data_IF_484161259111
#
_entry.id   IF_484161259111
#
_cell.length_a   1.000
_cell.length_b   1.000
_cell.length_c   1.000
_cell.angle_alpha   90.00
_cell.angle_beta   90.00
_cell.angle_gamma   90.00
#
_symmetry.space_group_name_H-M   'P 1'
#
loop_
_entity.id
_entity.type
_entity.pdbx_description
1 polymer ?
#
# COMPACT_ATOMS: atom_id res chain seq x y z
N UNK A 1 -3.74 -17.18 -9.87
CA UNK A 1 -3.46 -16.24 -10.50
C UNK A 1 -1.76 -16.11 -10.93
N UNK A 2 -1.16 -16.19 -12.01
CA UNK A 2 -0.15 -16.29 -12.76
C UNK A 2 0.84 -15.36 -12.41
N UNK A 3 2.30 -15.29 -12.42
CA UNK A 3 3.04 -14.42 -12.06
C UNK A 3 3.73 -13.66 -13.25
N UNK A 4 2.71 -14.16 -14.63
CA UNK A 4 3.40 -13.80 -16.08
C UNK A 4 3.00 -12.36 -16.13
N UNK A 5 1.74 -11.74 -15.38
CA UNK A 5 1.27 -10.55 -14.96
C UNK A 5 1.76 -9.38 -14.42
N UNK A 6 2.67 -9.77 -13.67
CA UNK A 6 3.54 -8.36 -13.08
C UNK A 6 4.03 -7.62 -14.39
N UNK A 7 3.54 -7.32 -15.30
CA UNK A 7 3.80 -6.46 -16.44
C UNK A 7 3.61 -5.46 -15.69
N UNK A 8 4.65 -4.83 -15.12
CA UNK A 8 4.34 -2.75 -14.37
C UNK A 8 4.11 -2.34 -15.64
N UNK A 9 2.48 -2.15 -15.42
CA UNK A 9 1.85 -1.11 -16.82
C UNK A 9 2.53 0.41 -16.59
N UNK A 10 2.11 1.40 -17.16
CA UNK A 10 2.49 2.43 -17.07
C UNK A 10 1.86 2.93 -15.42
N UNK A 11 1.44 2.15 -14.95
CA UNK A 11 0.64 3.00 -13.39
C UNK A 11 1.35 2.21 -12.39
N UNK A 12 1.32 2.95 -11.67
CA UNK A 12 1.70 2.97 -10.02
C UNK A 12 0.84 1.80 -9.24
N UNK A 13 1.68 1.20 -8.25
CA UNK A 13 0.57 0.34 -7.42
C UNK A 13 1.26 -0.01 -5.94
N UNK A 14 0.43 0.27 -4.97
CA UNK A 14 0.58 -0.02 -3.58
C UNK A 14 0.26 -2.05 -3.48
N UNK A 15 1.58 -2.35 -2.08
CA UNK A 15 0.70 -3.65 -2.27
C UNK A 15 0.99 -3.57 -0.64
N UNK A 16 0.24 -4.97 0.20
CA UNK A 16 0.17 -5.31 1.41
C UNK A 16 0.54 -6.73 1.07
N UNK A 17 1.69 -7.02 1.69
CA UNK A 17 2.34 -8.67 2.04
C UNK A 17 2.24 -8.83 3.16
N UNK A 18 1.79 -10.66 3.56
CA UNK A 18 2.41 -10.77 4.67
C UNK A 18 3.40 -11.82 4.79
N UNK A 19 4.53 -11.01 5.34
CA UNK A 19 5.63 -12.45 4.76
C UNK A 19 7.22 -11.52 5.76
N UNK A 20 8.36 -11.56 4.81
CA UNK A 20 9.28 -11.45 5.46
C UNK A 20 10.04 -10.34 4.49
N UNK A 21 11.04 -8.91 4.94
CA UNK A 21 11.39 -8.80 4.10
C UNK A 21 12.85 -9.46 3.41
N UNK A 22 13.36 -9.09 2.07
CA UNK A 22 14.31 -9.92 1.83
C UNK A 22 15.54 -8.64 1.00
N UNK A 23 16.39 -8.46 2.03
CA UNK A 23 17.42 -7.50 1.32
C UNK A 23 18.54 -8.28 0.89
N UNK A 24 19.37 -7.60 -0.24
CA UNK A 24 20.31 -7.98 -1.63
C UNK A 24 20.59 -7.61 -2.30
N UNK A 25 21.21 -8.23 -2.93
CA UNK A 25 22.04 -7.61 -4.46
C UNK A 25 21.25 -8.25 -5.46
N UNK A 26 20.51 -7.79 -6.48
CA UNK A 26 19.65 -8.54 -8.06
C UNK A 26 20.79 -8.16 -8.73
N UNK A 27 22.36 -8.86 -9.27
CA UNK A 27 22.78 -8.66 -10.12
C UNK A 27 22.55 -9.92 -11.67
N UNK A 28 22.92 -9.21 -12.46
CA UNK A 28 22.26 -9.96 -13.77
C UNK A 28 21.37 -11.15 -13.67
N UNK A 29 19.84 -10.77 -13.92
CA UNK A 29 18.83 -11.39 -13.92
C UNK A 29 18.72 -12.14 -12.84
N UNK A 30 18.98 -12.28 -11.69
CA UNK A 30 18.78 -13.27 -10.33
C UNK A 30 17.10 -12.48 -9.96
N UNK A 31 16.80 -11.45 -10.10
CA UNK A 31 15.20 -11.12 -9.55
C UNK A 31 14.08 -11.85 -10.57
N UNK A 32 14.40 -11.86 -11.70
CA UNK A 32 13.74 -12.85 -11.99
C UNK A 32 13.74 -14.18 -12.41
N UNK A 33 14.94 -14.60 -12.04
CA UNK A 33 15.04 -16.20 -11.93
C UNK A 33 14.36 -16.27 -9.96
N UNK A 34 14.37 -15.51 -9.42
CA UNK A 34 14.13 -15.54 -7.95
C UNK A 34 12.59 -15.13 -7.59
N UNK A 35 11.60 -14.66 -8.78
CA UNK A 35 10.47 -14.61 -8.85
C UNK A 35 10.10 -16.10 -9.92
N UNK A 36 10.63 -16.32 -10.50
CA UNK A 36 10.12 -17.68 -11.55
C UNK A 36 10.29 -18.95 -10.65
N UNK A 37 11.06 -19.29 -9.69
CA UNK A 37 11.26 -19.80 -8.37
C UNK A 37 10.31 -20.07 -7.44
N UNK A 38 10.11 -18.82 -6.99
CA UNK A 38 8.44 -18.58 -6.11
C UNK A 38 7.51 -18.46 -6.81
N UNK A 39 7.13 -18.35 -7.86
CA UNK A 39 6.01 -18.92 -8.48
C UNK A 39 5.58 -19.77 -8.87
N UNK A 40 6.94 -20.77 -9.34
CA UNK A 40 6.96 -22.47 -9.03
C UNK A 40 6.43 -22.95 -7.40
N UNK A 41 7.16 -22.31 -6.54
CA UNK A 41 6.61 -22.44 -5.23
C UNK A 41 5.10 -22.19 -5.01
N UNK A 42 4.82 -20.90 -5.54
CA UNK A 42 3.48 -20.58 -5.06
C UNK A 42 2.27 -21.48 -5.54
N UNK A 43 2.58 -22.15 -7.27
CA UNK A 43 1.82 -23.71 -7.90
C UNK A 43 1.77 -24.84 -6.80
N UNK A 44 2.64 -24.92 -6.44
CA UNK A 44 3.38 -26.17 -5.77
C UNK A 44 2.03 -26.19 -4.34
N UNK A 45 2.64 -25.11 -3.68
CA UNK A 45 1.59 -24.62 -2.45
C UNK A 45 0.15 -24.47 -2.54
N UNK A 46 -0.05 -24.14 -3.82
CA UNK A 46 -1.33 -23.63 -3.81
C UNK A 46 -1.30 -22.13 -3.37
N UNK A 47 -0.58 -20.78 -3.24
CA UNK A 47 -0.93 -19.68 -2.72
C UNK A 47 -0.56 -18.63 -3.17
N UNK A 48 -1.42 -17.49 -3.26
CA UNK A 48 -0.36 -16.29 -3.51
C UNK A 48 0.88 -15.75 -3.48
N UNK A 49 1.97 -16.70 -3.10
CA UNK A 49 2.99 -16.11 -2.52
C UNK A 49 3.79 -14.99 -3.94
N UNK A 50 4.28 -14.06 -3.33
CA UNK A 50 5.06 -12.96 -4.47
C UNK A 50 5.94 -12.57 -3.71
N UNK A 51 7.12 -12.15 -4.90
CA UNK A 51 8.23 -11.18 -4.42
C UNK A 51 8.20 -9.80 -5.11
N UNK A 52 8.19 -8.30 -3.98
CA UNK A 52 7.49 -7.69 -4.72
C UNK A 52 9.02 -6.34 -4.29
N UNK A 53 9.26 -6.04 -5.22
CA UNK A 53 10.36 -5.25 -4.96
C UNK A 53 9.47 -3.69 -4.18
N UNK A 54 10.37 -2.71 -3.07
CA UNK A 54 10.10 -0.82 -3.39
C UNK A 54 11.03 -0.18 -4.45
N UNK A 55 10.26 0.68 -4.71
CA UNK A 55 11.42 1.34 -5.66
C UNK A 55 10.33 1.86 -7.12
N UNK A 56 11.50 2.73 -7.86
CA UNK A 56 11.02 3.14 -9.09
C UNK A 56 11.24 2.12 -10.45
N UNK A 57 10.21 1.88 -10.80
CA UNK A 57 10.40 0.90 -11.91
C UNK A 57 9.42 1.40 -13.49
N UNK A 58 10.39 2.46 -13.69
CA UNK A 58 9.87 3.43 -15.00
C UNK A 58 10.24 2.92 -15.99
N UNK A 59 9.25 3.13 -17.20
CA UNK A 59 9.40 2.72 -18.74
C UNK A 59 10.65 3.10 -19.15
N UNK A 60 11.36 4.26 -18.14
CA UNK A 60 13.17 4.81 -18.71
C UNK A 60 13.86 3.68 -18.80
N UNK A 61 13.56 2.76 -17.56
CA UNK A 61 14.58 1.36 -17.19
C UNK A 61 15.52 2.15 -16.42
N UNK A 62 15.68 2.27 -15.12
CA UNK A 62 16.96 2.23 -14.55
C UNK A 62 17.37 0.33 -14.86
N UNK A 63 18.53 0.18 -15.95
CA UNK A 63 19.04 -1.07 -16.23
C UNK A 63 19.03 -1.82 -14.85
N UNK A 64 18.35 -2.69 -14.48
CA UNK A 64 18.46 -4.34 -13.62
C UNK A 64 19.95 -4.10 -13.52
N UNK A 65 20.67 -3.82 -13.96
CA UNK A 65 22.65 -3.85 -14.03
C UNK A 65 23.01 -2.32 -12.79
N UNK A 66 21.78 -1.75 -12.71
CA UNK A 66 21.91 -0.33 -11.55
C UNK A 66 21.15 -0.54 -10.46
N UNK A 67 19.75 -1.36 -10.20
CA UNK A 67 19.53 -1.65 -8.87
C UNK A 67 19.76 -2.87 -8.32
N UNK A 68 21.16 -2.79 -7.79
CA UNK A 68 21.87 -4.09 -7.27
C UNK A 68 21.13 -4.06 -5.56
N UNK A 69 20.46 -3.13 -5.09
CA UNK A 69 20.18 -3.20 -4.08
C UNK A 69 18.47 -3.06 -3.69
N UNK A 70 18.04 -3.21 -3.92
CA UNK A 70 16.03 -2.75 -3.91
C UNK A 70 15.43 -4.10 -3.11
N UNK A 71 15.64 -3.69 -1.46
CA UNK A 71 14.31 -4.56 -0.95
C UNK A 71 12.99 -5.04 -1.66
N UNK A 72 13.08 -5.94 -1.49
CA UNK A 72 11.31 -6.71 -1.17
C UNK A 72 10.76 -7.12 0.07
N UNK A 73 10.08 -7.26 -0.30
CA UNK A 73 8.35 -7.82 0.68
C UNK A 73 8.50 -9.91 -0.19
N UNK A 74 8.52 -10.46 0.14
CA UNK A 74 8.69 -12.04 0.12
C UNK A 74 7.79 -12.35 0.66
N UNK A 75 6.26 -13.14 0.69
CA UNK A 75 5.13 -13.44 1.28
C UNK A 75 4.06 -13.65 0.81
N UNK A 76 3.08 -14.16 1.33
CA UNK A 76 1.72 -13.82 0.82
C UNK A 76 0.65 -12.23 0.28
N UNK A 77 0.11 -12.13 -0.66
CA UNK A 77 -0.14 -10.93 -1.47
C UNK A 77 -1.42 -10.99 -0.31
N UNK A 78 -1.68 -10.07 -0.12
CA UNK A 78 -3.11 -9.81 1.01
C UNK A 78 -3.79 -8.56 0.18
N UNK A 79 -3.05 -7.44 -0.18
CA UNK A 79 -3.65 -6.73 -1.04
C UNK A 79 -3.21 -5.79 -1.62
N UNK A 80 -3.88 -5.65 -3.13
CA UNK A 80 -2.89 -4.80 -4.21
C UNK A 80 -4.13 -3.33 -4.40
N UNK A 81 -3.64 -1.98 -4.51
CA UNK A 81 -4.35 -0.97 -5.01
C UNK A 81 -3.71 0.04 -5.90
N UNK A 82 -4.17 0.50 -7.29
CA UNK A 82 -3.81 0.99 -7.84
C UNK A 82 -4.49 2.35 -7.48
N UNK A 83 -3.36 3.48 -8.23
CA UNK A 83 -3.67 4.79 -8.11
C UNK A 83 -5.11 5.55 -8.29
N UNK A 84 -5.78 4.70 -8.48
CA UNK A 84 -7.05 5.29 -8.88
C UNK A 84 -8.44 5.02 -7.98
N UNK A 85 -8.02 4.18 -6.54
CA UNK A 85 -8.58 4.50 -5.77
C UNK A 85 -8.20 3.83 -4.42
N UNK A 86 -8.90 3.64 -3.85
CA UNK A 86 -8.99 3.38 -2.24
C UNK A 86 -9.15 1.89 -2.01
N UNK A 87 -8.70 0.46 -1.41
CA UNK A 87 -8.77 -0.82 -1.58
C UNK A 87 -9.18 -0.75 -0.40
N UNK A 88 -10.62 -1.10 0.14
CA UNK A 88 -11.13 -1.50 1.72
C UNK A 88 -10.65 -2.97 2.49
N UNK A 89 -10.10 -3.16 3.47
CA UNK A 89 -9.96 -4.52 3.97
C UNK A 89 -10.29 -4.41 5.33
N UNK A 90 -10.46 -5.96 6.24
CA UNK A 90 -11.05 -6.56 7.12
C UNK A 90 -9.29 -6.64 7.75
N UNK A 91 -9.20 -6.54 9.23
CA UNK A 91 -8.05 -6.58 9.99
C UNK A 91 -8.04 -8.06 9.99
N UNK A 92 -9.02 -9.01 10.24
CA UNK A 92 -8.89 -10.60 10.44
C UNK A 92 -8.22 -11.04 9.42
N UNK A 93 -8.74 -10.48 8.70
CA UNK A 93 -8.20 -11.19 6.59
C UNK A 93 -6.30 -11.01 6.69
N UNK A 94 -5.76 -9.90 6.90
CA UNK A 94 -4.90 -9.16 7.59
C UNK A 94 -3.91 -10.14 8.70
N UNK A 95 -4.92 -10.61 9.90
CA UNK A 95 -4.35 -11.40 10.79
C UNK A 95 -4.39 -12.77 10.64
N UNK A 96 -5.42 -13.56 9.41
CA UNK A 96 -5.38 -14.49 9.14
C UNK A 96 -3.68 -14.55 8.14
N UNK A 97 -3.32 -14.07 6.92
CA UNK A 97 -2.96 -13.79 6.00
C UNK A 97 -1.59 -14.09 7.05
N UNK A 98 -1.18 -12.92 7.81
CA UNK A 98 0.01 -13.37 9.05
C UNK A 98 0.22 -14.62 9.64
N UNK A 99 -1.15 -15.33 9.82
CA UNK A 99 -0.83 -16.64 10.34
C UNK A 99 -0.54 -17.61 9.45
N UNK A 100 -1.06 -17.70 8.09
CA UNK A 100 -0.69 -18.37 7.16
C UNK A 100 0.90 -17.87 6.87
N UNK A 101 1.29 -16.86 6.43
CA UNK A 101 2.39 -16.50 6.19
C UNK A 101 3.48 -17.16 6.98
N UNK A 102 3.58 -17.01 7.92
CA UNK A 102 4.29 -18.32 9.31
C UNK A 102 4.36 -19.84 9.14
N UNK A 103 3.73 -19.82 8.35
CA UNK A 103 3.77 -21.46 8.24
C UNK A 103 4.19 -22.13 6.81
N UNK A 104 4.20 -20.79 5.87
CA UNK A 104 5.50 -20.99 4.23
C UNK A 104 6.43 -21.46 5.27
N UNK A 105 7.29 -22.44 3.79
CA UNK A 105 8.39 -23.22 4.11
C UNK A 105 9.65 -22.13 4.21
N UNK A 106 9.70 -20.84 4.86
CA UNK A 106 10.77 -19.87 5.19
C UNK A 106 12.26 -20.44 4.36
N UNK A 107 12.49 -21.74 5.05
CA UNK A 107 14.09 -22.26 4.65
C UNK A 107 14.17 -22.79 3.37
N UNK A 108 13.11 -23.12 2.64
CA UNK A 108 13.11 -23.51 0.96
C UNK A 108 13.11 -22.16 0.13
N UNK A 109 12.50 -21.22 0.52
CA UNK A 109 12.24 -19.76 0.14
C UNK A 109 13.60 -18.54 0.42
N UNK A 110 14.36 -19.01 1.57
CA UNK A 110 15.67 -18.11 1.86
C UNK A 110 16.95 -19.37 1.16
N UNK A 111 16.39 -20.74 1.02
CA UNK A 111 17.60 -21.33 -0.03
C UNK A 111 17.17 -20.74 -1.73
N UNK A 112 16.65 -20.45 -2.16
CA UNK A 112 16.18 -19.99 -3.33
C UNK A 112 16.57 -18.58 -3.36
N UNK A 113 16.76 -17.94 -2.23
CA UNK A 113 17.28 -16.27 -2.27
C UNK A 113 18.49 -16.15 -2.03
N UNK A 114 18.64 -17.46 -1.51
CA UNK A 114 20.79 -17.76 -1.54
C UNK A 114 21.49 -17.68 -2.62
N UNK A 115 22.54 -17.18 -2.75
CA UNK A 115 23.65 -16.70 -2.28
C UNK A 115 23.73 -15.35 -2.26
N UNK A 116 22.62 -14.55 -2.75
CA UNK A 116 22.28 -12.84 -3.11
C UNK A 116 21.22 -11.94 -2.14
N UNK A 117 21.03 -12.45 -0.72
CA UNK A 117 20.23 -11.94 -0.04
C UNK A 117 20.17 -12.52 1.10
N UNK A 118 19.46 -11.87 2.21
CA UNK A 118 19.15 -12.49 3.60
C UNK A 118 17.98 -12.24 4.10
N UNK A 119 16.75 -12.61 3.95
CA UNK A 119 15.78 -12.62 4.87
C UNK A 119 15.45 -12.31 6.11
N UNK A 120 14.40 -11.48 6.17
CA UNK A 120 14.65 -11.36 7.66
C UNK A 120 14.08 -12.63 8.59
N UNK A 121 14.24 -12.54 9.59
CA UNK A 121 13.95 -13.69 10.84
C UNK A 121 12.26 -13.63 10.70
N UNK A 122 11.71 -12.17 11.29
CA UNK A 122 10.43 -11.65 11.29
C UNK A 122 9.54 -11.76 10.03
N UNK A 123 8.02 -12.02 9.98
CA UNK A 123 7.26 -12.47 9.73
C UNK A 123 6.43 -11.15 10.06
N UNK A 124 6.33 -10.01 9.10
CA UNK A 124 5.47 -9.06 9.43
C UNK A 124 4.43 -8.55 8.05
N UNK A 125 3.51 -7.77 8.56
CA UNK A 125 3.19 -7.17 7.33
C UNK A 125 4.01 -5.71 6.86
N UNK A 126 3.83 -6.19 5.38
CA UNK A 126 4.85 -4.77 4.46
C UNK A 126 4.20 -3.91 3.61
N UNK A 127 3.79 -3.02 4.27
CA UNK A 127 3.40 -1.92 3.11
C UNK A 127 4.65 -1.63 1.72
N UNK A 128 4.47 -1.44 -0.13
CA UNK A 128 5.51 -1.42 -0.58
C UNK A 128 4.85 -1.01 -1.94
N UNK A 129 5.47 0.08 -2.58
CA UNK A 129 4.49 0.29 -3.79
C UNK A 129 5.67 0.20 -4.71
N UNK A 130 5.32 0.19 -6.38
CA UNK A 130 5.83 -0.44 -7.22
C UNK A 130 5.34 0.52 -8.82
N UNK A 131 6.18 1.47 -9.39
CA UNK A 131 6.24 1.86 -11.08
C UNK A 131 6.21 3.50 -10.78
N UNK A 132 5.89 4.40 -11.82
CA UNK A 132 6.80 5.35 -12.01
C UNK A 132 5.93 6.52 -10.75
N UNK A 133 6.93 6.79 -9.70
CA UNK A 133 6.73 7.88 -8.65
C UNK A 133 5.39 7.27 -7.69
N UNK A 134 5.64 6.05 -7.44
CA UNK A 134 4.63 5.14 -6.83
C UNK A 134 4.51 5.31 -5.38
N UNK A 135 3.74 4.95 -5.27
CA UNK A 135 3.39 5.72 -3.06
C UNK A 135 2.08 5.04 -2.70
N UNK A 136 2.15 4.30 -1.73
CA UNK A 136 1.31 3.59 -1.13
C UNK A 136 0.95 3.97 0.75
N UNK A 137 -0.48 4.11 0.90
CA UNK A 137 -0.63 4.20 2.04
C UNK A 137 -1.68 2.90 2.89
N UNK A 138 -1.27 3.11 4.33
CA UNK A 138 -2.84 2.03 4.75
C UNK A 138 -2.84 3.80 5.49
N UNK A 139 -4.44 3.54 5.84
CA UNK A 139 -5.62 4.06 6.26
C UNK A 139 -6.35 3.64 7.37
N UNK A 140 -6.77 4.08 8.70
CA UNK A 140 -7.88 3.12 9.62
C UNK A 140 -8.96 4.68 9.56
N UNK A 141 -10.18 3.89 9.12
CA UNK A 141 -11.29 5.41 9.04
C UNK A 141 -12.29 5.22 8.29
N UNK A 142 -13.16 6.92 7.97
CA UNK A 142 -14.29 6.09 7.16
C UNK A 142 -13.88 7.05 5.92
N UNK A 143 -14.63 6.69 4.60
CA UNK A 143 -14.67 7.16 3.25
C UNK A 143 -15.50 8.78 3.42
N UNK A 144 -15.35 9.46 3.04
CA UNK A 144 -15.71 10.80 2.59
C UNK A 144 -15.29 11.49 1.40
N UNK A 145 -16.56 11.82 1.16
CA UNK A 145 -16.55 12.31 -0.29
C UNK A 145 -15.89 14.06 -0.48
N UNK A 146 -15.32 14.29 -1.06
CA UNK A 146 -14.68 15.33 -0.97
C UNK A 146 -15.44 16.10 -2.24
N UNK A 147 -16.12 17.66 -1.73
CA UNK A 147 -17.03 18.22 -2.79
C UNK A 147 -15.54 19.05 -3.79
N UNK A 148 -15.85 19.04 -4.68
CA UNK A 148 -15.43 20.11 -5.62
C UNK A 148 -15.80 21.61 -5.09
N UNK A 149 -15.24 22.40 -4.90
CA UNK A 149 -15.67 23.57 -4.81
C UNK A 149 -16.10 24.14 -6.41
N UNK A 150 -17.33 23.36 -6.94
CA UNK A 150 -17.70 23.96 -8.10
C UNK A 150 -17.60 25.51 -8.07
N UNK A 151 -16.66 26.14 -9.04
CA UNK A 151 -16.42 27.46 -9.55
C UNK A 151 -17.10 28.18 -8.72
N UNK A 152 -17.35 28.81 -7.75
CA UNK A 152 -17.55 29.78 -7.20
C UNK A 152 -17.70 30.95 -7.98
N UNK A 153 -18.90 31.13 -9.01
CA UNK A 153 -19.13 32.00 -9.30
C UNK A 153 -18.95 33.62 -8.28
N UNK A 154 -18.10 34.18 -7.95
CA UNK A 154 -18.15 35.20 -7.70
C UNK A 154 -19.24 36.37 -8.06
N UNK A 155 -20.66 35.97 -8.24
CA UNK A 155 -21.01 37.04 -8.37
C UNK A 155 -20.96 37.96 -7.18
N UNK A 156 -20.37 39.21 -7.62
CA UNK A 156 -19.86 40.31 -6.85
C UNK A 156 -21.56 40.75 -5.69
N UNK A 157 -22.66 40.16 -5.77
CA UNK A 157 -23.50 40.32 -4.94
C UNK A 157 -24.28 39.27 -3.37
N UNK A 158 -22.99 38.12 -4.18
CA UNK A 158 -23.31 37.22 -2.84
C UNK A 158 -22.81 37.31 -1.26
N UNK A 159 -22.15 38.61 -0.89
CA UNK A 159 -21.60 38.75 0.47
C UNK A 159 -22.48 37.98 1.55
N UNK A 160 -23.31 37.52 1.40
CA UNK A 160 -24.71 37.03 2.41
C UNK A 160 -24.91 35.95 3.37
N UNK A 161 -24.66 34.68 1.62
CA UNK A 161 -24.68 33.23 2.00
C UNK A 161 -23.55 32.18 2.60
N UNK A 162 -22.81 33.00 2.85
CA UNK A 162 -21.57 31.71 3.08
C UNK A 162 -21.62 31.24 4.79
N UNK A 163 -22.38 31.61 5.46
CA UNK A 163 -22.12 31.16 7.12
C UNK A 163 -23.23 30.40 7.87
N UNK A 164 -24.56 30.19 6.74
CA UNK A 164 -25.77 29.41 7.27
C UNK A 164 -25.78 28.20 6.88
N UNK A 165 -24.94 27.21 6.11
CA UNK A 165 -25.06 25.74 5.72
C UNK A 165 -24.18 25.15 6.84
N UNK A 166 -24.48 24.80 7.80
CA UNK A 166 -24.24 23.66 8.72
C UNK A 166 -23.92 22.68 8.54
N UNK A 167 -24.88 22.00 7.63
CA UNK A 167 -25.04 20.41 7.06
C UNK A 167 -23.93 20.16 5.41
N UNK A 168 -23.77 20.94 5.37
CA UNK A 168 -22.66 20.53 3.72
C UNK A 168 -21.66 20.59 4.03
N UNK A 169 -20.79 21.19 4.61
CA UNK A 169 -19.04 20.54 5.22
C UNK A 169 -18.88 19.67 5.61
N UNK A 170 -18.13 18.38 5.30
CA UNK A 170 -17.93 17.91 6.87
C UNK A 170 -16.79 18.71 7.31
N UNK A 171 -17.10 19.40 8.26
CA UNK A 171 -15.88 20.45 9.05
C UNK A 171 -14.41 19.30 9.31
N UNK A 172 -13.72 19.65 8.87
CA UNK A 172 -12.78 19.07 9.38
C UNK A 172 -12.22 19.49 10.51
N UNK A 173 -12.65 18.80 11.38
CA UNK A 173 -12.62 18.82 12.42
C UNK A 173 -11.04 19.04 13.01
N UNK A 174 -10.41 20.18 13.55
CA UNK A 174 -9.22 20.53 13.46
C UNK A 174 -8.35 19.58 14.53
N UNK A 175 -7.24 18.85 13.80
CA UNK A 175 -6.46 18.08 14.24
C UNK A 175 -6.60 16.28 14.21
N UNK A 176 -7.52 16.03 12.56
CA UNK A 176 -7.71 15.41 12.33
C UNK A 176 -7.01 15.19 11.08
N UNK A 177 -6.78 13.86 10.44
CA UNK A 177 -5.75 13.95 9.31
C UNK A 177 -6.33 13.19 8.33
N UNK A 178 -6.80 13.85 7.05
CA UNK A 178 -7.01 13.53 5.74
C UNK A 178 -6.31 12.75 5.24
N UNK A 179 -6.54 11.07 4.61
CA UNK A 179 -5.55 10.76 3.56
C UNK A 179 -6.18 10.90 2.45
N UNK A 180 -5.73 11.36 1.72
CA UNK A 180 -5.96 11.07 0.02
C UNK A 180 -4.80 9.98 -0.75
N UNK A 181 -5.63 9.50 -1.64
CA UNK A 181 -4.92 9.08 -3.15
C UNK A 181 -4.89 9.96 -4.27
N UNK A 182 -4.35 10.00 -5.03
CA UNK A 182 -4.19 10.43 -6.67
C UNK A 182 -4.28 10.00 -7.54
N UNK A 183 -4.88 10.09 -8.37
CA UNK A 183 -4.78 9.37 -9.62
C UNK A 183 -3.54 10.08 -10.57
N UNK A 184 -3.23 9.06 -11.67
CA UNK A 184 -2.09 9.24 -12.57
C UNK A 184 -2.83 10.43 -13.58
N UNK A 185 -3.73 10.89 -14.07
CA UNK A 185 -4.08 11.76 -14.37
C UNK A 185 -3.95 13.21 -13.92
N UNK A 186 -3.95 13.46 -12.42
CA UNK A 186 -2.92 14.30 -11.79
C UNK A 186 -5.23 14.80 -11.37
N UNK A 187 -6.08 13.85 -11.78
CA UNK A 187 -7.26 14.59 -11.35
C UNK A 187 -7.77 14.57 -9.87
N UNK A 188 -8.71 15.56 -9.32
CA UNK A 188 -8.54 15.64 -8.07
C UNK A 188 -9.98 13.62 -7.71
N UNK A 189 -9.21 13.21 -6.87
CA UNK A 189 -9.60 12.20 -6.32
C UNK A 189 -10.85 13.03 -5.22
N UNK A 190 -12.50 13.10 -5.89
CA UNK A 190 -13.35 13.14 -4.82
C UNK A 190 -13.54 12.30 -3.70
N UNK A 191 -12.87 11.00 -3.41
CA UNK A 191 -13.29 10.38 -2.12
C UNK A 191 -11.62 10.51 -0.95
N UNK A 192 -11.73 10.23 -0.36
CA UNK A 192 -11.01 10.39 1.04
C UNK A 192 -10.73 9.64 2.08
N UNK A 193 -10.14 9.41 2.41
CA UNK A 193 -10.06 8.23 4.12
C UNK A 193 -9.69 9.66 5.07
N UNK A 194 -10.82 10.12 5.79
CA UNK A 194 -10.87 10.49 7.23
C UNK A 194 -10.49 9.59 8.06
N UNK A 195 -9.65 9.49 9.18
CA UNK A 195 -8.93 8.87 10.28
C UNK A 195 -7.54 8.65 10.26
N UNK A 196 -6.98 7.84 11.16
CA UNK A 196 -5.91 7.50 11.27
C UNK A 196 -4.80 6.89 10.28
N UNK A 197 -3.74 7.46 9.85
CA UNK A 197 -2.83 6.98 8.79
C UNK A 197 -1.82 6.26 9.82
N UNK A 198 -1.42 4.83 9.23
CA UNK A 198 -0.62 3.92 10.10
C UNK A 198 0.37 3.98 9.38
N UNK A 199 0.67 4.05 8.18
CA UNK A 199 1.70 3.71 7.29
C UNK A 199 1.94 4.32 6.17
N UNK A 200 2.93 4.50 5.56
CA UNK A 200 3.24 5.01 3.70
C UNK A 200 4.69 5.13 3.03
N UNK A 201 4.38 4.45 2.43
CA UNK A 201 5.55 3.76 1.45
C UNK A 201 5.85 4.94 0.16
N UNK A 202 7.11 5.33 -0.34
CA UNK A 202 7.24 6.19 -1.34
C UNK A 202 7.76 5.63 -2.30
N UNK A 203 8.48 5.68 -3.76
CA UNK A 203 9.02 5.25 -4.15
C UNK A 203 10.30 5.27 -4.70
N UNK A 204 10.99 6.96 -3.72
CA UNK A 204 11.93 6.90 -3.37
C UNK A 204 11.98 6.39 -1.91
N UNK A 205 11.57 5.84 -1.40
CA UNK A 205 11.38 5.05 0.44
C UNK A 205 12.15 3.87 -0.26
N UNK A 206 13.41 3.52 0.41
CA UNK A 206 13.97 2.30 0.02
C UNK A 206 13.96 1.43 0.85
N UNK A 207 12.57 0.95 1.65
CA UNK A 207 12.37 -0.18 2.74
C UNK A 207 10.88 -0.49 2.74
N UNK A 208 10.62 -1.41 2.56
CA UNK A 208 9.09 -2.08 2.49
C UNK A 208 8.87 -1.44 3.99
N UNK A 209 7.66 -0.86 4.49
CA UNK A 209 6.98 -0.54 6.15
C UNK A 209 6.61 -1.51 6.97
N UNK A 210 6.91 -1.56 7.48
CA UNK A 210 6.11 -2.84 9.04
C UNK A 210 4.89 -1.47 8.70
N UNK A 211 3.39 -2.50 9.10
CA UNK A 211 2.02 -2.16 9.36
C UNK A 211 2.20 -3.35 10.37
N UNK A 212 1.75 -2.42 11.66
CA UNK A 212 0.97 -3.01 12.92
C UNK A 212 -0.39 -3.11 13.16
N UNK A 213 -1.02 -4.32 12.67
CA UNK A 213 -1.72 -4.78 12.71
C UNK A 213 -2.34 -5.35 14.36
N UNK A 214 -1.53 -5.34 15.45
CA UNK A 214 -1.51 -5.90 16.85
C UNK A 214 -3.18 -5.37 17.10
N UNK A 215 -3.45 -5.95 18.29
CA UNK A 215 -5.06 -6.39 19.59
C UNK A 215 -4.28 -4.23 19.56
N UNK A 216 -3.33 -4.24 20.31
CA UNK A 216 -2.98 -3.00 21.28
C UNK A 216 -3.07 -1.73 19.55
N UNK A 217 -2.60 -1.33 18.94
CA UNK A 217 -2.05 -0.89 18.05
C UNK A 217 -3.55 -0.25 17.11
N UNK A 218 -4.59 -1.95 16.91
CA UNK A 218 -5.73 -1.17 16.96
C UNK A 218 -7.18 -0.35 17.46
N UNK A 219 -7.07 -1.40 19.21
CA UNK A 219 -7.54 -0.67 20.07
C UNK A 219 -7.08 0.94 20.07
N UNK A 220 -5.70 1.65 19.75
CA UNK A 220 -5.12 2.86 19.80
C UNK A 220 -6.13 3.83 18.85
N UNK A 221 -6.22 2.99 17.66
CA UNK A 221 -6.91 3.11 16.51
C UNK A 221 -8.66 3.65 16.51
N UNK A 222 -8.73 2.93 17.46
CA UNK A 222 -10.32 3.12 18.03
C UNK A 222 -10.46 4.02 18.67
N UNK A 223 -9.80 4.01 19.68
CA UNK A 223 -9.93 5.31 20.81
C UNK A 223 -9.22 6.34 20.10
N UNK A 224 -8.91 6.48 19.38
CA UNK A 224 -8.32 8.02 18.58
C UNK A 224 -9.81 8.30 17.68
N UNK A 225 -10.41 7.61 16.98
CA UNK A 225 -11.68 7.45 15.87
C UNK A 225 -12.74 7.85 16.82
N UNK A 226 -12.92 7.56 18.32
CA UNK A 226 -13.87 7.84 19.03
C UNK A 226 -14.97 7.06 18.47
N UNK A 227 -16.22 7.72 17.95
CA UNK A 227 -17.67 7.20 17.73
C UNK A 227 -17.73 6.81 16.28
N UNK A 228 -16.19 7.60 15.56
CA UNK A 228 -16.66 7.18 14.18
C UNK A 228 -15.86 5.99 14.44
N UNK A 229 -15.31 5.27 15.40
CA UNK A 229 -14.32 3.94 14.69
C UNK A 229 -15.83 2.56 14.71
N UNK A 230 -17.19 2.95 14.69
CA UNK A 230 -17.75 1.51 14.98
C UNK A 230 -18.07 1.67 12.87
N UNK A 231 -18.03 2.57 12.38
CA UNK A 231 -17.71 2.96 10.99
C UNK A 231 -16.87 3.06 10.14
N UNK A 232 -15.85 2.94 11.15
CA UNK A 232 -13.96 2.77 10.60
C UNK A 232 -13.73 1.23 9.68
N UNK A 233 -13.48 1.58 8.64
CA UNK A 233 -12.54 0.51 7.93
C UNK A 233 -10.95 0.53 7.66
N UNK A 234 -10.18 -0.39 7.43
CA UNK A 234 -9.09 -0.01 6.91
C UNK A 234 -8.96 -0.39 5.24
N UNK A 235 -8.60 0.56 4.83
CA UNK A 235 -8.18 1.38 3.29
C UNK A 235 -6.36 1.07 2.66
N UNK A 236 -6.17 0.23 1.77
CA UNK A 236 -4.57 0.70 1.20
C UNK A 236 -5.13 1.72 -0.13
N UNK A 237 -4.38 2.74 0.00
CA UNK A 237 -4.36 3.47 -0.98
C UNK A 237 -3.28 3.40 -2.03
N UNK A 238 -3.31 3.41 -3.30
CA UNK A 238 -2.28 3.82 -3.83
C UNK A 238 -2.67 5.20 -4.50
N UNK A 239 -1.26 6.09 -5.12
CA UNK A 239 -1.49 7.08 -5.23
C UNK A 239 0.56 7.42 -5.95
N UNK A 240 0.35 8.87 -6.53
CA UNK A 240 1.27 9.44 -7.29
C UNK A 240 2.11 9.93 -6.30
N UNK A 241 3.42 10.08 -6.18
CA UNK A 241 4.28 11.37 -5.19
C UNK A 241 4.93 12.08 -5.63
#
# INVERSE_FOLDING_TARGET
MNSKDLTFTSDSEAFLVAGRRLNGAFPDGAFERLCAAVDQLAAELQQPLVVLPAGDFTDTGVPIAEQATAPCAVGLLVRRADTYGSEPFRREDVVAALENARTLPWAAISDLAAPHHELADEVAMHLTACGPLAGGMVGYGVVVTLREEEDMYWDEDDEQNFLDDPDGAAAITPGLEIVRGNMMSQEPQYDAIYGVQVARALHEGPIPIMVDFSEAAHRERIERLGELAAQSTYHLIGHFS
#
